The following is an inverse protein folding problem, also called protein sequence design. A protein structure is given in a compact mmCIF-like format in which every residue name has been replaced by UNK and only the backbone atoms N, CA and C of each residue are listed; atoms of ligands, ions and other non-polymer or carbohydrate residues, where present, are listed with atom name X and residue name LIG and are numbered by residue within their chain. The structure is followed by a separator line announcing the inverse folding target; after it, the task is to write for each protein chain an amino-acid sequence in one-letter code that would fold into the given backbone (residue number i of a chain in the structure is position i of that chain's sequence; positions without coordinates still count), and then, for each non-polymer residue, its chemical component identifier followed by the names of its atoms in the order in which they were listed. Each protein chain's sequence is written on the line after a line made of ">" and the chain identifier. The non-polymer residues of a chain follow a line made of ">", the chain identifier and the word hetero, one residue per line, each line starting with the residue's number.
data_IF_878093831556
#
_entry.id   IF_878093831556
#
_cell.length_a   1.000
_cell.length_b   1.000
_cell.length_c   1.000
_cell.angle_alpha   90.00
_cell.angle_beta   90.00
_cell.angle_gamma   90.00
#
_symmetry.space_group_name_H-M   'P 1'
#
loop_
_entity.id
_entity.type
_entity.pdbx_description
1 polymer ?
#
# COMPACT_ATOMS: atom_id res chain seq x y z
N UNK A 1 34.96 -0.75 32.14
CA UNK A 1 35.44 -1.24 30.97
C UNK A 1 35.14 -0.73 29.29
N UNK A 2 36.28 0.01 28.60
CA UNK A 2 35.37 0.49 27.59
C UNK A 2 35.99 0.19 26.68
N UNK A 3 35.57 -0.88 25.85
CA UNK A 3 36.11 -1.42 24.79
C UNK A 3 35.78 -0.61 23.26
N UNK A 4 36.84 -0.07 22.98
CA UNK A 4 37.08 0.82 21.71
C UNK A 4 36.88 0.17 20.22
N UNK A 5 36.05 -0.28 19.47
CA UNK A 5 36.34 -1.42 18.45
C UNK A 5 36.70 -0.42 17.10
N UNK A 6 37.50 -0.58 16.82
CA UNK A 6 38.32 -0.37 15.38
C UNK A 6 37.88 -0.94 13.86
N UNK A 7 36.86 0.26 13.20
CA UNK A 7 36.69 -0.16 11.87
C UNK A 7 37.36 0.02 10.54
N UNK A 8 38.18 -1.58 10.57
CA UNK A 8 38.51 -1.31 9.18
C UNK A 8 37.83 -1.11 7.95
N UNK A 9 38.05 0.12 7.02
CA UNK A 9 37.44 0.56 5.95
C UNK A 9 38.14 -0.07 4.66
N UNK A 10 37.62 -1.22 4.04
CA UNK A 10 37.75 -2.34 2.52
C UNK A 10 37.17 -1.22 1.91
N UNK A 11 38.01 -0.60 1.30
CA UNK A 11 37.54 0.40 -0.17
C UNK A 11 37.45 -0.76 -1.80
N UNK A 12 36.54 -1.30 -1.99
CA UNK A 12 36.66 -2.05 -3.03
C UNK A 12 35.88 -0.78 -4.13
N UNK A 13 37.07 -1.07 -5.63
CA UNK A 13 37.31 -0.64 -6.59
C UNK A 13 36.00 -1.12 -7.51
N UNK A 14 35.47 -0.67 -7.98
CA UNK A 14 34.36 -1.40 -9.17
C UNK A 14 35.00 -0.86 -10.40
N UNK A 15 35.34 -1.76 -11.40
CA UNK A 15 35.89 -1.41 -12.77
C UNK A 15 34.74 -1.64 -13.46
N UNK A 16 34.23 -0.21 -13.94
CA UNK A 16 33.39 -0.23 -15.36
C UNK A 16 33.63 -0.51 -16.73
N UNK A 17 33.09 -1.69 -17.12
CA UNK A 17 32.65 -1.87 -18.79
C UNK A 17 31.97 -0.93 -19.24
N UNK A 18 32.29 -0.21 -19.96
CA UNK A 18 31.41 0.28 -21.52
C UNK A 18 31.28 -0.54 -21.83
N UNK A 19 29.81 -1.19 -22.37
CA UNK A 19 29.56 -2.33 -23.84
C UNK A 19 28.36 -0.94 -24.48
N UNK A 20 28.67 -0.63 -25.72
CA UNK A 20 28.13 -0.02 -26.49
C UNK A 20 27.29 -0.95 -27.63
N UNK A 21 25.76 -0.72 -27.75
CA UNK A 21 24.90 -1.86 -28.22
C UNK A 21 25.36 -1.07 -29.74
N UNK A 22 25.66 -1.94 -30.93
CA UNK A 22 25.32 -1.93 -32.16
C UNK A 22 23.98 -1.41 -33.01
N UNK A 23 23.84 -0.60 -33.58
CA UNK A 23 22.60 -0.19 -34.32
C UNK A 23 22.40 -0.89 -35.56
N UNK A 24 21.42 -2.02 -35.11
CA UNK A 24 20.86 -2.63 -36.30
C UNK A 24 19.38 -1.98 -37.22
N UNK A 25 19.74 -1.19 -38.63
CA UNK A 25 19.37 -0.86 -39.14
C UNK A 25 17.83 -1.50 -39.97
N UNK A 26 16.86 -0.93 -39.73
CA UNK A 26 14.92 -1.14 -40.57
C UNK A 26 15.19 -1.41 -42.34
N UNK A 27 15.06 -2.79 -42.76
CA UNK A 27 14.55 -2.90 -44.05
C UNK A 27 13.20 -2.48 -44.33
N UNK A 28 12.72 -1.29 -45.30
CA UNK A 28 11.80 -0.88 -46.01
C UNK A 28 11.23 -1.59 -46.33
N UNK A 29 9.64 -0.99 -46.09
CA UNK A 29 8.42 -1.37 -46.96
C UNK A 29 8.32 -2.55 -48.18
N UNK A 30 6.67 -3.31 -48.42
CA UNK A 30 6.15 -3.09 -49.54
C UNK A 30 4.42 -3.48 -49.19
N UNK A 31 4.05 -2.66 -49.90
CA UNK A 31 2.80 -2.44 -49.37
C UNK A 31 1.54 -3.56 -50.15
N UNK A 32 0.55 -3.73 -49.87
CA UNK A 32 -0.35 -4.52 -50.13
C UNK A 32 -1.88 -3.89 -50.48
N UNK A 33 -2.71 -3.43 -51.56
CA UNK A 33 -3.62 -2.60 -51.72
C UNK A 33 -5.16 -4.02 -51.46
N UNK A 34 -6.22 -3.12 -50.70
CA UNK A 34 -7.41 -3.37 -51.68
C UNK A 34 -8.54 -4.14 -50.73
N UNK A 35 -8.78 -3.68 -50.36
CA UNK A 35 -10.36 -4.97 -49.12
C UNK A 35 -11.74 -3.79 -48.79
N UNK A 36 -12.60 -4.15 -49.80
CA UNK A 36 -13.72 -3.17 -49.35
C UNK A 36 -14.03 -3.14 -47.66
N UNK A 37 -14.84 -1.97 -47.17
CA UNK A 37 -15.06 -1.95 -46.01
C UNK A 37 -16.78 -2.16 -46.37
N UNK A 38 -17.50 -3.01 -45.61
CA UNK A 38 -19.05 -2.88 -45.21
C UNK A 38 -19.17 -1.91 -44.07
N UNK A 39 -20.56 -1.16 -44.50
CA UNK A 39 -20.88 0.43 -43.63
C UNK A 39 -21.44 -0.73 -42.17
N UNK A 40 -20.41 -1.08 -41.57
CA UNK A 40 -21.73 -1.32 -39.52
C UNK A 40 -21.53 -0.22 -39.29
N UNK A 41 -23.08 -0.04 -39.25
CA UNK A 41 -23.65 1.07 -38.50
C UNK A 41 -23.40 1.07 -36.85
N UNK A 42 -22.47 2.43 -36.25
CA UNK A 42 -22.05 1.96 -34.85
C UNK A 42 -23.23 2.95 -34.50
N UNK A 43 -24.47 2.57 -33.79
CA UNK A 43 -25.57 3.19 -33.10
C UNK A 43 -24.41 3.75 -32.07
N UNK A 44 -24.09 5.02 -31.50
CA UNK A 44 -23.03 5.36 -30.76
C UNK A 44 -23.91 5.47 -29.85
N UNK A 45 -23.46 4.79 -28.50
CA UNK A 45 -24.01 4.60 -27.39
C UNK A 45 -23.90 5.92 -26.67
N UNK A 46 -25.04 6.71 -26.27
CA UNK A 46 -25.22 7.78 -25.39
C UNK A 46 -24.06 7.58 -24.25
N UNK A 47 -23.01 8.72 -24.39
CA UNK A 47 -21.70 8.68 -23.43
C UNK A 47 -23.03 8.52 -22.26
N UNK A 48 -22.86 7.82 -21.25
CA UNK A 48 -23.43 7.76 -19.75
C UNK A 48 -22.32 9.08 -18.90
N UNK A 49 -23.58 9.69 -18.85
CA UNK A 49 -23.33 11.14 -17.74
C UNK A 49 -22.03 10.76 -17.09
N UNK A 50 -21.00 11.01 -16.69
CA UNK A 50 -20.40 10.75 -15.81
C UNK A 50 -20.76 11.39 -14.47
N UNK A 51 -20.67 10.47 -13.35
CA UNK A 51 -21.12 10.53 -11.70
C UNK A 51 -20.63 11.71 -11.39
N UNK A 52 -20.69 12.94 -10.83
CA UNK A 52 -19.84 14.19 -10.32
C UNK A 52 -19.23 13.45 -9.36
N UNK A 53 -17.81 13.73 -9.32
CA UNK A 53 -16.25 12.97 -8.38
C UNK A 53 -17.11 13.59 -7.04
N UNK A 54 -17.11 12.61 -6.17
CA UNK A 54 -17.27 12.21 -4.55
C UNK A 54 -16.41 13.64 -3.58
N UNK A 55 -16.67 14.55 -3.49
CA UNK A 55 -16.10 16.09 -3.09
C UNK A 55 -15.77 15.46 -1.32
N UNK A 56 -14.22 14.88 -1.17
CA UNK A 56 -13.68 14.45 -0.04
C UNK A 56 -13.12 15.85 0.53
N UNK A 57 -12.71 15.72 2.10
CA UNK A 57 -12.80 16.75 2.55
C UNK A 57 -11.01 17.90 2.03
N UNK A 58 -10.62 18.59 2.87
CA UNK A 58 -9.06 18.37 2.87
C UNK A 58 -7.93 18.58 3.84
N UNK A 59 -6.95 17.66 4.01
CA UNK A 59 -6.29 17.62 4.76
C UNK A 59 -6.22 18.92 5.71
N UNK A 60 -5.80 19.01 7.04
CA UNK A 60 -5.92 20.63 8.05
C UNK A 60 -4.16 21.03 7.07
N UNK A 61 -4.30 22.25 6.82
CA UNK A 61 -3.14 23.39 6.46
C UNK A 61 -1.82 23.21 7.28
N UNK A 62 -1.67 22.96 8.63
CA UNK A 62 -0.52 23.04 9.29
C UNK A 62 -0.11 21.63 9.19
N UNK A 63 -1.12 20.42 8.47
CA UNK A 63 -0.47 18.85 8.04
C UNK A 63 0.25 19.11 6.75
N UNK A 64 -0.53 19.93 6.20
CA UNK A 64 -0.17 19.80 4.31
C UNK A 64 1.01 20.52 4.78
N UNK A 65 1.23 22.09 5.90
CA UNK A 65 2.55 22.65 5.69
C UNK A 65 3.81 21.88 5.93
N UNK A 66 3.77 20.86 7.22
CA UNK A 66 4.39 19.81 7.85
C UNK A 66 4.77 19.34 6.41
N UNK A 67 3.77 18.06 6.15
CA UNK A 67 3.95 17.25 4.73
C UNK A 67 4.82 17.64 3.88
N UNK A 68 5.23 19.25 3.50
CA UNK A 68 5.83 19.77 2.35
C UNK A 68 7.35 20.31 2.88
N UNK A 69 7.37 20.10 4.15
CA UNK A 69 8.77 19.35 4.74
C UNK A 69 9.39 18.26 4.79
N UNK A 70 8.74 17.40 5.39
CA UNK A 70 8.59 16.36 5.62
C UNK A 70 9.64 15.54 3.82
N UNK A 71 10.84 14.75 4.76
CA UNK A 71 11.94 14.12 3.56
C UNK A 71 11.28 13.55 2.54
N UNK A 72 11.91 13.20 1.52
CA UNK A 72 11.40 12.49 0.47
C UNK A 72 11.37 10.81 0.77
N UNK A 73 10.44 9.65 -0.01
CA UNK A 73 10.26 8.85 0.49
C UNK A 73 11.06 8.14 -0.44
N UNK A 74 11.91 7.15 -0.29
CA UNK A 74 12.29 5.75 -1.39
C UNK A 74 12.37 4.61 -0.69
N UNK A 75 12.64 3.23 -1.63
CA UNK A 75 12.46 2.42 -1.41
C UNK A 75 13.98 1.70 -1.92
N UNK A 76 14.01 0.71 -1.34
CA UNK A 76 14.65 -0.49 -1.45
C UNK A 76 15.25 -1.33 -0.56
N UNK A 77 15.12 -2.67 -0.90
CA UNK A 77 15.59 -3.94 -0.27
C UNK A 77 16.80 -3.82 0.53
N UNK A 78 17.60 -3.20 0.17
CA UNK A 78 18.91 -2.75 1.07
C UNK A 78 18.05 -1.85 2.11
N UNK A 79 17.27 -1.22 2.45
CA UNK A 79 16.97 -0.70 3.33
C UNK A 79 17.03 -0.80 4.89
N UNK A 80 16.90 -0.64 5.67
CA UNK A 80 16.94 -1.20 7.42
C UNK A 80 15.83 -1.74 7.91
N UNK A 81 15.11 -2.47 8.30
CA UNK A 81 13.79 -2.59 9.08
C UNK A 81 12.75 -3.46 8.34
N UNK A 82 13.43 -4.31 7.29
CA UNK A 82 12.33 -4.99 6.02
C UNK A 82 11.07 -4.47 5.53
N UNK A 83 10.63 -3.19 5.64
CA UNK A 83 9.85 -2.31 5.14
C UNK A 83 10.44 -1.84 3.89
N UNK A 84 11.65 -1.76 3.27
CA UNK A 84 11.85 -1.97 1.94
C UNK A 84 11.88 -0.15 2.09
N UNK A 85 11.58 0.67 2.85
CA UNK A 85 11.95 2.03 2.66
C UNK A 85 12.62 3.00 3.81
N UNK A 86 12.95 4.05 3.62
CA UNK A 86 13.31 5.22 4.16
C UNK A 86 12.77 5.91 5.19
N UNK A 87 11.06 5.72 5.33
CA UNK A 87 9.92 6.08 5.92
C UNK A 87 9.05 5.46 6.03
N UNK A 88 9.08 4.19 7.08
CA UNK A 88 8.19 3.05 7.07
C UNK A 88 6.77 3.71 7.81
N UNK A 89 7.30 3.91 8.96
CA UNK A 89 6.35 4.56 9.80
C UNK A 89 6.12 6.12 9.66
N UNK A 90 6.97 6.68 9.53
CA UNK A 90 7.24 8.10 9.75
C UNK A 90 6.91 8.78 8.29
N UNK A 91 6.11 7.66 7.19
CA UNK A 91 5.70 8.30 6.12
C UNK A 91 4.53 8.60 6.18
N UNK A 92 3.91 9.22 4.61
CA UNK A 92 2.31 9.97 4.80
C UNK A 92 2.54 10.91 4.08
N UNK A 93 3.47 12.16 4.14
CA UNK A 93 3.52 13.44 3.68
C UNK A 93 2.78 13.23 2.34
N UNK A 94 3.86 12.52 1.23
CA UNK A 94 3.44 11.89 -0.18
C UNK A 94 2.27 11.97 -0.58
N UNK A 95 0.57 11.37 0.40
CA UNK A 95 -0.35 10.87 -0.11
C UNK A 95 -1.03 12.08 0.60
N UNK A 96 -0.89 12.56 1.66
CA UNK A 96 -1.12 13.91 2.24
C UNK A 96 -1.44 14.83 1.26
N UNK A 97 0.17 15.24 0.10
CA UNK A 97 -0.10 16.55 -0.75
C UNK A 97 -0.88 16.09 -1.70
N UNK A 98 -0.80 14.82 -2.16
CA UNK A 98 -2.24 13.95 -3.31
C UNK A 98 -3.32 14.76 -2.96
N UNK A 99 -3.89 14.23 -1.63
CA UNK A 99 -5.48 14.62 -1.23
C UNK A 99 -5.79 16.23 -0.91
N UNK A 100 -4.47 17.13 -0.55
CA UNK A 100 -4.66 18.10 -0.33
C UNK A 100 -4.75 18.86 -1.72
N UNK A 101 -3.82 18.52 -2.62
CA UNK A 101 -4.16 19.42 -4.64
C UNK A 101 -5.61 18.54 -4.95
N UNK A 102 -5.94 17.44 -4.64
CA UNK A 102 -6.96 17.14 -5.29
C UNK A 102 -8.40 18.07 -4.44
N UNK A 103 -8.27 18.09 -3.31
CA UNK A 103 -8.58 19.24 -2.96
C UNK A 103 -9.03 20.68 -2.86
N UNK A 104 -7.68 21.28 -4.17
CA UNK A 104 -7.51 22.25 -4.47
C UNK A 104 -6.61 22.96 -4.15
N UNK A 105 -5.58 22.43 -2.74
CA UNK A 105 -4.77 23.16 -2.78
C UNK A 105 -3.14 23.36 -3.59
N UNK A 106 -2.94 24.11 -4.01
CA UNK A 106 -2.04 24.57 -4.64
C UNK A 106 -0.89 24.65 -4.38
N UNK A 107 -0.43 24.83 -2.88
CA UNK A 107 0.93 24.69 -2.21
C UNK A 107 1.25 23.56 -2.08
N UNK A 108 0.79 22.24 -2.58
CA UNK A 108 1.31 21.29 -2.07
C UNK A 108 1.37 20.81 -3.49
N UNK A 109 1.43 21.41 -5.21
CA UNK A 109 1.06 20.66 -6.25
C UNK A 109 2.88 20.42 -6.35
N UNK A 110 4.00 21.68 -5.95
CA UNK A 110 5.28 21.06 -6.44
C UNK A 110 6.29 20.40 -5.35
N UNK A 111 5.78 20.43 -3.83
CA UNK A 111 6.24 18.89 -3.16
C UNK A 111 5.98 17.74 -3.94
N UNK A 112 4.89 17.50 -4.38
CA UNK A 112 4.40 16.13 -4.90
C UNK A 112 4.47 15.95 -5.87
N UNK A 113 4.74 16.85 -6.96
CA UNK A 113 5.87 16.80 -8.12
C UNK A 113 7.14 16.43 -7.79
N UNK A 114 7.45 16.89 -7.05
CA UNK A 114 9.41 16.58 -6.48
C UNK A 114 9.49 15.18 -6.18
N UNK A 115 7.43 14.84 -5.17
CA UNK A 115 7.92 13.47 -4.94
C UNK A 115 8.20 11.82 -6.01
N UNK A 116 6.73 12.25 -6.74
CA UNK A 116 6.81 12.05 -7.63
C UNK A 116 7.92 11.63 -8.67
N UNK A 117 8.51 12.49 -8.74
CA UNK A 117 9.73 12.62 -9.74
C UNK A 117 10.67 11.82 -9.15
N UNK A 118 10.94 12.18 -7.70
CA UNK A 118 12.08 11.18 -7.27
C UNK A 118 11.60 9.71 -6.79
N UNK A 119 10.74 9.30 -6.81
CA UNK A 119 10.21 8.17 -7.20
C UNK A 119 10.27 7.03 -8.39
N UNK A 120 10.35 8.24 -9.72
CA UNK A 120 10.61 7.66 -10.94
C UNK A 120 12.19 7.77 -11.60
N UNK A 121 13.16 7.98 -10.44
CA UNK A 121 14.67 8.06 -10.30
C UNK A 121 14.65 6.05 -10.22
N UNK A 122 15.38 5.28 -10.49
CA UNK A 122 16.03 4.68 -10.60
C UNK A 122 16.82 4.58 -9.25
N UNK A 123 16.19 3.31 -8.41
CA UNK A 123 16.85 3.16 -6.98
C UNK A 123 16.27 3.79 -5.99
N UNK A 124 14.87 4.70 -6.39
CA UNK A 124 14.16 4.69 -5.07
C UNK A 124 12.68 4.34 -5.53
N UNK A 125 12.62 3.75 -6.97
CA UNK A 125 11.29 2.98 -7.08
C UNK A 125 10.84 2.00 -6.12
N UNK A 126 9.45 1.72 -6.31
CA UNK A 126 9.19 0.92 -5.28
C UNK A 126 9.56 -0.76 -5.91
N UNK A 127 9.68 -1.54 -4.53
CA UNK A 127 10.29 -2.88 -4.98
C UNK A 127 9.13 -3.80 -5.42
N UNK A 128 8.21 -3.79 -5.34
CA UNK A 128 6.98 -4.39 -5.50
C UNK A 128 6.96 -5.72 -5.35
N UNK A 129 7.44 -6.56 -4.47
CA UNK A 129 7.29 -7.84 -3.99
C UNK A 129 6.08 -8.67 -3.44
N UNK A 130 5.29 -7.85 -3.62
CA UNK A 130 3.49 -8.11 -3.05
C UNK A 130 4.02 -8.52 -1.28
N UNK A 131 4.71 -8.80 -0.73
CA UNK A 131 4.73 -8.66 0.86
C UNK A 131 4.28 -7.50 1.55
N UNK A 132 5.21 -7.79 2.81
CA UNK A 132 5.09 -7.06 3.60
C UNK A 132 5.60 -5.28 3.41
N UNK A 133 5.97 -5.28 2.68
CA UNK A 133 6.74 -3.70 1.92
C UNK A 133 5.48 -3.16 1.07
N UNK A 134 4.57 -3.69 0.73
CA UNK A 134 3.36 -3.25 0.16
C UNK A 134 2.63 -2.19 0.72
N UNK A 135 2.51 -2.25 2.41
CA UNK A 135 1.96 -1.86 3.32
C UNK A 135 2.37 -0.30 3.42
N UNK A 136 3.74 -0.41 2.78
CA UNK A 136 4.33 0.86 2.96
C UNK A 136 4.61 1.88 1.16
N UNK A 137 4.44 0.55 0.11
CA UNK A 137 4.64 1.38 -0.89
C UNK A 137 3.31 2.02 -1.48
N UNK A 138 2.05 1.61 -0.66
CA UNK A 138 1.01 2.07 -1.10
C UNK A 138 1.02 3.85 -0.25
N UNK A 139 1.84 4.09 0.49
CA UNK A 139 1.60 5.59 0.46
C UNK A 139 1.95 6.42 -1.26
N UNK A 140 2.70 5.70 -1.68
CA UNK A 140 3.01 6.52 -2.94
C UNK A 140 2.33 5.69 -4.11
N UNK A 141 2.18 4.39 -3.99
CA UNK A 141 0.82 4.52 -5.31
C UNK A 141 -0.18 5.14 -5.15
N UNK A 142 -0.93 4.99 -3.95
CA UNK A 142 -2.08 5.25 -3.43
C UNK A 142 -2.10 7.35 -3.89
N UNK A 143 -0.58 7.95 -3.95
CA UNK A 143 -0.12 9.23 -4.05
C UNK A 143 -0.55 9.60 -5.93
N UNK A 144 -0.18 8.18 -6.56
CA UNK A 144 -0.21 8.56 -8.02
C UNK A 144 -1.32 8.03 -8.44
N UNK A 145 -2.27 7.52 -7.61
CA UNK A 145 -3.68 7.53 -8.14
C UNK A 145 -4.14 8.37 -7.98
N UNK A 146 -4.43 9.05 -6.68
CA UNK A 146 -5.05 10.41 -6.32
C UNK A 146 -4.51 11.66 -7.30
N UNK A 147 -3.34 11.66 -7.76
CA UNK A 147 -2.80 12.87 -8.28
C UNK A 147 -2.70 13.07 -9.68
N UNK A 148 -3.03 11.87 -10.53
CA UNK A 148 -3.66 11.41 -11.68
C UNK A 148 -4.98 11.76 -12.05
N UNK A 149 -6.12 12.41 -10.54
CA UNK A 149 -7.34 12.90 -10.90
C UNK A 149 -7.03 14.58 -10.74
N UNK A 150 -6.27 14.87 -11.09
CA UNK A 150 -5.28 16.44 -10.85
C UNK A 150 -4.84 17.02 -11.77
N UNK A 151 -5.66 17.15 -12.98
CA UNK A 151 -4.62 17.47 -14.34
C UNK A 151 -3.72 18.74 -14.18
N UNK A 152 -3.67 19.64 -13.01
CA UNK A 152 -2.55 20.64 -13.17
C UNK A 152 -1.57 19.77 -12.50
N UNK A 153 -1.27 19.06 -11.78
CA UNK A 153 -0.03 18.32 -11.15
C UNK A 153 0.26 17.38 -12.19
N UNK A 154 -0.63 16.40 -12.98
CA UNK A 154 -0.92 15.30 -13.05
C UNK A 154 0.45 15.62 -14.94
N UNK A 155 -0.82 16.77 -15.11
CA UNK A 155 -0.09 17.31 -16.96
C UNK A 155 1.41 17.98 -16.72
N UNK A 156 1.96 18.20 -15.71
CA UNK A 156 3.57 18.82 -15.29
C UNK A 156 3.90 17.71 -14.84
N UNK A 157 4.09 16.42 -14.98
CA UNK A 157 4.61 15.36 -16.16
C UNK A 157 5.00 15.27 -17.12
N UNK A 158 6.06 14.70 -17.60
CA UNK A 158 6.33 14.23 -18.87
C UNK A 158 5.40 13.49 -19.34
N UNK A 159 5.65 13.08 -20.56
CA UNK A 159 4.59 11.48 -21.52
C UNK A 159 5.64 10.34 -21.04
N UNK A 160 7.28 10.47 -20.73
CA UNK A 160 8.14 9.31 -20.33
C UNK A 160 7.49 9.06 -19.05
N UNK A 161 7.69 10.64 -18.13
CA UNK A 161 7.39 10.15 -16.53
C UNK A 161 6.46 9.42 -16.26
N UNK A 162 5.15 10.02 -17.06
CA UNK A 162 3.48 9.07 -16.61
C UNK A 162 3.69 7.46 -17.13
N UNK A 163 4.33 7.32 -17.90
CA UNK A 163 4.29 5.80 -18.61
C UNK A 163 5.31 5.10 -17.62
N UNK A 164 6.51 5.55 -16.73
CA UNK A 164 6.91 4.65 -15.63
C UNK A 164 6.14 4.65 -14.33
N UNK A 165 5.09 6.17 -13.92
CA UNK A 165 4.33 5.86 -13.58
C UNK A 165 3.57 4.67 -13.76
N UNK A 166 3.15 4.39 -14.80
CA UNK A 166 1.80 3.46 -15.62
C UNK A 166 2.66 1.87 -15.03
N UNK A 167 4.08 1.46 -15.56
CA UNK A 167 4.90 0.64 -15.10
C UNK A 167 4.97 -0.43 -13.79
N UNK A 168 5.11 1.65 -12.68
CA UNK A 168 5.10 1.21 -11.13
C UNK A 168 3.76 0.66 -10.52
N UNK A 169 2.82 1.17 -11.38
CA UNK A 169 1.68 0.71 -10.65
C UNK A 169 1.15 -0.59 -10.85
N UNK A 170 1.64 -0.79 -12.06
CA UNK A 170 1.39 -2.17 -12.71
C UNK A 170 2.56 -3.38 -12.03
N UNK A 171 3.74 -3.13 -11.60
CA UNK A 171 4.62 -3.96 -11.03
C UNK A 171 3.83 -4.23 -9.60
N UNK A 172 3.04 -3.10 -9.36
CA UNK A 172 2.40 -2.91 -7.56
C UNK A 172 1.31 -4.17 -7.82
N UNK A 173 0.40 -3.64 -9.08
CA UNK A 173 -0.42 -4.84 -8.90
C UNK A 173 -0.27 -6.49 -9.40
N UNK A 174 1.07 -6.80 -10.45
CA UNK A 174 1.42 -8.11 -10.21
C UNK A 174 1.79 -8.76 -9.02
N UNK A 175 2.72 -8.04 -8.55
CA UNK A 175 3.30 -8.68 -7.51
C UNK A 175 2.17 -8.94 -6.46
N UNK A 176 1.54 -7.94 -5.99
CA UNK A 176 0.69 -8.21 -4.40
C UNK A 176 -0.60 -9.11 -5.48
N UNK A 177 -0.85 -8.86 -6.82
CA UNK A 177 -2.23 -10.60 -7.15
C UNK A 177 -1.16 -11.63 -7.44
N UNK A 178 0.48 -11.62 -7.52
CA UNK A 178 0.84 -12.91 -7.08
C UNK A 178 0.46 -13.57 -6.18
N UNK A 179 1.08 -12.96 -4.94
CA UNK A 179 1.30 -13.23 -3.51
C UNK A 179 -0.41 -13.37 -2.79
N UNK A 180 -1.28 -12.84 -3.37
CA UNK A 180 -2.34 -13.09 -2.85
C UNK A 180 -3.64 -14.12 -3.66
N UNK A 181 -3.31 -14.13 -4.85
CA UNK A 181 -4.16 -15.37 -5.77
C UNK A 181 -4.10 -16.19 -5.08
N UNK A 182 -5.56 -17.14 -5.54
CA UNK A 182 -6.13 -18.39 -5.38
C UNK A 182 -5.01 -19.30 -5.93
N UNK A 183 -4.58 -18.69 -7.29
CA UNK A 183 -3.72 -19.57 -8.26
C UNK A 183 -2.24 -19.45 -7.94
N UNK A 184 -1.77 -18.82 -6.86
CA UNK A 184 -0.46 -18.97 -6.34
C UNK A 184 0.19 -20.14 -6.16
N UNK A 185 0.90 -21.09 -7.06
CA UNK A 185 1.09 -22.59 -6.98
C UNK A 185 1.81 -22.67 -5.17
N UNK A 186 2.69 -21.48 -4.60
CA UNK A 186 2.69 -22.23 -2.97
C UNK A 186 1.14 -21.80 -2.23
N UNK A 187 0.14 -21.28 -2.29
CA UNK A 187 -0.86 -21.12 -1.73
C UNK A 187 -1.75 -22.71 -2.15
N UNK A 188 -2.03 -22.65 -3.38
CA UNK A 188 -2.66 -24.06 -3.91
C UNK A 188 -1.64 -25.33 -2.96
N UNK A 189 -0.57 -25.44 -3.02
CA UNK A 189 0.59 -26.06 -1.96
C UNK A 189 0.29 -26.44 -0.76
N UNK A 190 -0.48 -25.96 0.08
CA UNK A 190 -1.02 -25.09 1.50
C UNK A 190 0.17 -25.15 2.66
N UNK A 191 1.64 -25.04 1.69
CA UNK A 191 2.89 -24.67 2.20
C UNK A 191 3.46 -23.34 2.49
N UNK A 192 4.13 -23.28 3.14
CA UNK A 192 5.81 -22.19 2.93
C UNK A 192 4.73 -21.15 1.51
N UNK A 193 4.50 -19.73 2.01
CA UNK A 193 4.47 -18.77 0.73
C UNK A 193 5.49 -17.92 0.74
N UNK A 194 5.88 -17.09 -0.63
CA UNK A 194 6.81 -16.62 -0.75
C UNK A 194 6.60 -15.51 -1.97
N UNK A 195 7.62 -14.14 -1.44
CA UNK A 195 7.26 -13.46 -2.30
C UNK A 195 7.72 -13.36 -3.61
N UNK A 196 7.48 -12.56 -4.45
CA UNK A 196 8.05 -12.36 -5.72
C UNK A 196 9.70 -12.34 -6.32
N UNK A 197 10.55 -11.88 -5.00
CA UNK A 197 11.92 -12.42 -4.21
C UNK A 197 12.11 -12.88 -3.39
N UNK A 198 11.51 -13.82 -3.45
CA UNK A 198 11.76 -15.26 -2.37
C UNK A 198 11.42 -15.18 -1.03
N UNK A 199 10.79 -14.04 -0.68
CA UNK A 199 10.90 -14.08 1.04
C UNK A 199 9.66 -14.60 1.56
N UNK A 200 10.59 -15.39 2.61
CA UNK A 200 9.50 -16.28 3.26
C UNK A 200 8.37 -15.90 4.17
N UNK A 201 8.56 -14.35 4.24
CA UNK A 201 8.10 -13.97 5.84
C UNK A 201 6.72 -13.30 5.21
N UNK A 202 5.97 -14.02 4.26
CA UNK A 202 4.78 -13.65 3.88
C UNK A 202 3.36 -15.12 4.13
N UNK A 203 2.39 -14.36 4.21
CA UNK A 203 1.31 -15.39 4.11
C UNK A 203 -0.08 -13.95 3.52
N UNK A 204 -0.60 -14.86 2.81
CA UNK A 204 -2.13 -14.02 2.50
C UNK A 204 -3.18 -13.32 3.21
N UNK A 205 -2.83 -14.68 4.64
CA UNK A 205 -4.01 -14.91 5.66
C UNK A 205 -3.12 -14.43 7.01
N UNK A 206 -2.21 -13.98 6.65
CA UNK A 206 -1.67 -12.89 8.14
C UNK A 206 -2.72 -12.29 9.05
N UNK A 207 -2.23 -11.62 10.04
CA UNK A 207 -2.24 -9.71 10.16
C UNK A 207 -3.12 -8.85 9.42
N UNK A 208 -3.48 -7.77 10.04
CA UNK A 208 -4.31 -6.77 8.86
C UNK A 208 -2.53 -6.54 8.48
N UNK A 209 -1.43 -6.33 9.34
CA UNK A 209 -0.22 -5.20 8.83
C UNK A 209 0.28 -5.99 7.99
N UNK A 210 0.34 -7.20 7.46
CA UNK A 210 0.69 -7.54 6.20
C UNK A 210 -0.03 -7.76 4.96
N UNK A 211 -1.50 -8.22 5.46
CA UNK A 211 -2.69 -8.16 3.87
C UNK A 211 -3.06 -6.93 3.76
N UNK A 212 -3.33 -6.16 4.27
CA UNK A 212 -3.95 -4.28 4.02
C UNK A 212 -2.78 -4.62 2.80
N UNK A 213 -1.50 -4.44 3.21
CA UNK A 213 -0.51 -4.13 1.83
C UNK A 213 -0.74 -4.34 0.75
N UNK A 214 -0.95 -5.70 0.52
CA UNK A 214 -1.18 -6.44 0.10
C UNK A 214 -2.77 -6.87 -1.15
N UNK A 215 -3.89 -6.84 -0.42
CA UNK A 215 -4.63 -6.64 -1.06
C UNK A 215 -5.18 -5.16 -1.44
N UNK A 216 -4.51 -3.91 -0.02
CA UNK A 216 -4.69 -2.66 -0.91
C UNK A 216 -4.38 -1.83 -1.70
N UNK A 217 -2.90 -2.32 -2.59
CA UNK A 217 -2.02 -2.46 -3.08
C UNK A 217 -3.22 -3.09 -4.54
N UNK A 218 -3.66 -3.86 -4.73
CA UNK A 218 -4.33 -4.81 -5.72
C UNK A 218 -5.49 -3.50 -6.10
N UNK A 219 -6.73 -3.28 -4.74
CA UNK A 219 -7.25 -1.71 -5.13
C UNK A 219 -7.00 -0.90 -5.65
N UNK A 220 -5.93 -0.17 -5.16
CA UNK A 220 -4.93 0.94 -5.34
C UNK A 220 -4.88 0.99 -6.88
N UNK A 221 -4.41 0.08 -7.57
CA UNK A 221 -3.76 -0.53 -8.66
C UNK A 221 -5.13 0.01 -10.07
N UNK A 222 -6.17 -0.97 -8.87
CA UNK A 222 -7.55 -0.86 -9.87
C UNK A 222 -8.38 0.25 -9.76
N UNK A 223 -7.80 0.87 -8.71
CA UNK A 223 -8.62 2.36 -8.97
C UNK A 223 -7.76 2.97 -9.94
N UNK A 224 -6.75 3.38 -10.46
CA UNK A 224 -5.42 4.25 -11.02
C UNK A 224 -5.91 3.65 -12.01
N UNK A 225 -6.02 2.10 -12.49
CA UNK A 225 -6.15 1.75 -14.22
C UNK A 225 -7.62 1.64 -14.39
N UNK A 226 -8.36 1.63 -13.74
CA UNK A 226 -9.82 1.14 -13.47
C UNK A 226 -10.21 -0.56 -13.73
N UNK A 227 -11.00 -0.91 -13.69
CA UNK A 227 -11.75 -2.22 -13.29
C UNK A 227 -11.31 -3.22 -14.10
N UNK A 228 -11.57 -2.92 -15.63
CA UNK A 228 -11.40 -3.53 -17.16
C UNK A 228 -9.99 -3.65 -17.19
N UNK A 229 -9.61 -2.12 -17.07
CA UNK A 229 -8.14 -2.44 -17.60
C UNK A 229 -7.12 -2.77 -16.43
N UNK A 230 -7.57 -2.93 -15.36
CA UNK A 230 -6.97 -3.97 -14.25
C UNK A 230 -6.70 -5.32 -14.81
N UNK A 231 -8.09 -5.70 -14.91
CA UNK A 231 -8.07 -6.98 -15.47
C UNK A 231 -7.67 -7.52 -16.25
N UNK A 232 -7.45 -6.50 -17.29
CA UNK A 232 -6.91 -6.63 -18.68
C UNK A 232 -5.51 -7.22 -18.31
N UNK A 233 -4.57 -6.21 -17.55
CA UNK A 233 -2.99 -6.52 -17.53
C UNK A 233 -2.78 -7.64 -16.86
N UNK A 234 -4.34 -8.18 -15.64
CA UNK A 234 -3.65 -9.31 -15.11
C UNK A 234 -3.91 -10.51 -15.97
N UNK A 235 -4.57 -10.62 -16.94
CA UNK A 235 -5.18 -11.77 -18.15
C UNK A 235 -3.76 -12.02 -19.04
N UNK A 236 -3.71 -10.45 -19.39
CA UNK A 236 -2.77 -10.55 -20.79
C UNK A 236 -0.90 -10.28 -20.25
N UNK A 237 -0.98 -10.41 -19.05
CA UNK A 237 0.45 -10.13 -18.37
C UNK A 237 1.39 -11.40 -19.10
N UNK A 238 2.64 -10.80 -19.60
CA UNK A 238 3.67 -11.27 -19.83
C UNK A 238 5.15 -10.95 -19.13
N UNK A 239 5.78 -11.98 -18.74
CA UNK A 239 6.46 -11.84 -17.91
C UNK A 239 7.84 -11.25 -18.28
N UNK A 240 8.23 -11.22 -19.69
CA UNK A 240 9.42 -11.19 -20.33
C UNK A 240 9.28 -10.30 -21.01
N UNK A 241 7.99 -9.74 -21.16
CA UNK A 241 7.72 -8.16 -22.01
C UNK A 241 7.81 -7.56 -20.84
N UNK A 242 7.36 -7.78 -19.81
CA UNK A 242 7.09 -6.45 -18.80
C UNK A 242 8.64 -6.29 -17.99
N UNK A 243 9.31 -7.53 -17.76
CA UNK A 243 10.94 -6.99 -17.54
C UNK A 243 11.55 -6.41 -18.44
N UNK A 244 11.38 -6.47 -19.51
CA UNK A 244 12.34 -5.74 -20.67
C UNK A 244 11.91 -4.15 -20.49
N UNK A 245 10.41 -4.07 -20.21
CA UNK A 245 9.74 -2.89 -20.09
C UNK A 245 10.31 -2.09 -18.79
N UNK A 246 10.28 -3.06 -17.46
CA UNK A 246 11.23 -2.03 -16.20
C UNK A 246 12.48 -1.79 -16.42
N UNK A 247 13.32 -2.62 -17.17
CA UNK A 247 14.83 -2.20 -17.47
C UNK A 247 14.42 -0.62 -18.18
N UNK A 248 13.72 -0.80 -19.24
CA UNK A 248 13.79 -0.06 -20.24
C UNK A 248 13.60 1.70 -19.26
N UNK A 249 12.55 1.46 -18.50
CA UNK A 249 11.83 2.64 -17.60
C UNK A 249 12.96 3.26 -16.40
N UNK A 250 14.13 1.92 -16.27
CA UNK A 250 15.36 2.69 -15.66
C UNK A 250 14.40 2.19 -13.84
N UNK A 251 13.33 1.65 -13.27
CA UNK A 251 13.13 0.94 -12.18
C UNK A 251 13.80 0.00 -11.64
N UNK A 252 14.90 0.48 -11.07
CA UNK A 252 16.11 -1.01 -10.70
C UNK A 252 15.62 -1.88 -9.95
N UNK A 253 14.72 -1.28 -8.68
CA UNK A 253 14.28 -2.06 -7.38
C UNK A 253 13.12 -2.78 -8.10
N UNK A 254 12.00 -2.70 -8.98
CA UNK A 254 11.28 -3.08 -9.34
C UNK A 254 11.49 -4.06 -10.35
N UNK A 255 12.49 -4.06 -10.98
CA UNK A 255 13.05 -5.05 -12.34
C UNK A 255 14.11 -5.89 -11.44
N UNK A 256 15.25 -5.70 -10.50
CA UNK A 256 15.22 -6.76 -9.40
C UNK A 256 14.60 -7.85 -9.13
N UNK A 257 13.79 -7.31 -8.12
CA UNK A 257 12.65 -8.06 -7.71
C UNK A 257 11.42 -9.12 -8.75
N UNK A 258 11.52 -8.53 -10.00
CA UNK A 258 10.53 -9.47 -11.00
C UNK A 258 11.68 -10.42 -11.69
N UNK A 259 13.02 -9.78 -11.47
CA UNK A 259 14.05 -10.69 -12.01
C UNK A 259 14.67 -11.68 -10.90
N UNK A 260 14.13 -11.33 -9.86
CA UNK A 260 14.86 -12.24 -8.79
C UNK A 260 14.92 -13.38 -8.71
N UNK A 261 14.78 -14.50 -9.58
CA UNK A 261 14.49 -15.89 -9.94
C UNK A 261 15.81 -16.37 -10.51
N UNK A 262 15.81 -15.42 -11.81
CA UNK A 262 16.83 -15.93 -12.84
C UNK A 262 18.34 -15.32 -12.17
N UNK A 263 18.68 -14.11 -11.42
CA UNK A 263 19.36 -13.77 -10.99
C UNK A 263 19.79 -14.41 -10.11
N UNK A 264 19.15 -15.24 -8.97
CA UNK A 264 18.69 -16.10 -7.82
C UNK A 264 18.18 -17.64 -7.91
N UNK A 265 18.69 -18.47 -8.86
CA UNK A 265 18.48 -19.76 -9.16
C UNK A 265 17.80 -20.59 -8.30
N UNK A 266 18.71 -20.78 -7.01
CA UNK A 266 18.71 -21.47 -6.01
C UNK A 266 17.67 -20.52 -4.93
N UNK A 267 17.13 -19.67 -4.94
CA UNK A 267 16.00 -19.14 -4.13
C UNK A 267 14.67 -19.64 -4.24
N UNK A 268 13.88 -19.37 -3.15
CA UNK A 268 12.23 -19.74 -3.53
C UNK A 268 11.54 -18.99 -4.48
N UNK A 269 12.12 -17.69 -5.00
CA UNK A 269 11.46 -17.11 -5.87
C UNK A 269 10.23 -17.79 -7.05
N UNK A 270 9.53 -17.32 -7.56
CA UNK A 270 8.78 -18.05 -8.51
C UNK A 270 9.57 -17.67 -9.69
N UNK A 271 9.04 -18.85 -10.83
CA UNK A 271 9.73 -18.23 -12.06
C UNK A 271 8.58 -17.49 -12.85
N UNK A 272 8.70 -16.41 -14.28
CA UNK A 272 7.82 -15.77 -14.51
C UNK A 272 6.68 -16.80 -15.16
N UNK A 273 6.82 -17.74 -15.37
CA UNK A 273 5.46 -18.45 -15.59
C UNK A 273 4.59 -18.90 -14.59
N UNK A 274 5.26 -19.37 -13.53
CA UNK A 274 4.33 -19.18 -11.69
C UNK A 274 4.16 -17.94 -11.63
N UNK A 275 4.34 -16.93 -12.00
CA UNK A 275 3.91 -15.65 -11.88
C UNK A 275 2.45 -15.32 -13.03
N UNK A 276 2.50 -15.49 -14.44
CA UNK A 276 1.76 -15.54 -15.22
C UNK A 276 0.27 -16.32 -14.81
N UNK A 277 0.83 -17.28 -14.44
CA UNK A 277 -0.17 -19.13 -14.18
C UNK A 277 -1.25 -18.16 -13.08
N UNK A 278 -0.30 -18.03 -11.97
CA UNK A 278 -1.34 -17.20 -10.75
C UNK A 278 -1.64 -15.90 -11.09
N UNK A 279 -1.53 -15.12 -12.18
CA UNK A 279 -2.29 -13.65 -12.22
C UNK A 279 -3.08 -13.82 -12.92
N UNK A 280 -3.26 -14.86 -13.83
CA UNK A 280 -3.95 -14.64 -15.61
C UNK A 280 -5.77 -14.74 -15.33
N UNK A 281 -6.29 -15.58 -14.26
CA UNK A 281 -7.04 -15.33 -13.31
C UNK A 281 -6.92 -15.52 -11.84
N UNK A 282 -6.65 -13.87 -11.86
CA UNK A 282 -6.88 -14.23 -10.14
C UNK A 282 -7.80 -13.79 -9.56
N UNK A 283 -8.02 -14.21 -8.51
CA UNK A 283 -9.44 -13.92 -7.77
C UNK A 283 -8.54 -14.21 -6.06
N UNK A 284 -9.01 -13.63 -5.10
CA UNK A 284 -8.59 -13.48 -3.58
C UNK A 284 -9.85 -14.52 -2.79
N UNK A 285 -9.68 -15.23 -2.41
CA UNK A 285 -11.13 -16.48 -1.88
C UNK A 285 -12.36 -16.12 -2.74
N UNK A 286 -11.77 -16.49 -3.70
CA UNK A 286 -13.08 -16.67 -4.81
C UNK A 286 -13.86 -15.23 -5.53
N UNK A 287 -13.19 -14.15 -4.66
CA UNK A 287 -13.41 -12.65 -5.02
C UNK A 287 -12.79 -12.13 -6.06
N UNK A 288 -12.93 -11.37 -7.13
CA UNK A 288 -12.56 -11.25 -8.40
C UNK A 288 -12.69 -9.24 -8.37
N UNK A 289 -11.54 -8.72 -9.53
CA UNK A 289 -11.45 -7.03 -9.29
C UNK A 289 -12.43 -6.75 -9.70
N UNK A 290 -13.78 -7.35 -10.14
CA UNK A 290 -15.24 -6.59 -10.34
C UNK A 290 -16.02 -6.11 -9.19
N UNK A 291 -15.46 -7.00 -7.97
CA UNK A 291 -15.93 -7.14 -6.78
C UNK A 291 -15.14 -6.35 -6.19
N UNK A 292 -14.73 -4.74 -6.28
CA UNK A 292 -14.24 -3.80 -5.33
C UNK A 292 -14.42 -3.99 -3.78
N UNK A 293 -16.05 -3.67 -3.25
CA UNK A 293 -16.38 -3.51 -2.36
C UNK A 293 -16.40 -4.72 -1.67
N UNK A 294 -16.49 -6.05 -2.24
CA UNK A 294 -16.29 -7.31 -1.62
C UNK A 294 -14.85 -7.18 -0.71
N UNK A 295 -13.95 -7.00 -1.80
CA UNK A 295 -12.05 -7.37 -1.31
C UNK A 295 -12.01 -6.03 -0.35
N UNK A 296 -12.46 -4.71 -0.56
CA UNK A 296 -12.72 -3.97 0.43
C UNK A 296 -12.70 -4.36 1.67
N UNK A 297 -14.52 -5.25 1.63
CA UNK A 297 -15.07 -5.73 3.22
C UNK A 297 -13.90 -6.91 3.81
N UNK A 298 -13.47 -7.24 2.68
CA UNK A 298 -12.63 -8.87 3.64
C UNK A 298 -11.88 -7.95 3.83
N UNK A 299 -11.06 -7.16 4.10
CA UNK A 299 -10.07 -6.64 4.67
C UNK A 299 -10.43 -5.77 5.55
N UNK A 300 -11.00 -5.23 5.84
CA UNK A 300 -11.71 -3.64 6.47
C UNK A 300 -12.32 -4.79 7.65
N UNK A 301 -13.61 -6.30 7.60
CA UNK A 301 -13.95 -6.38 8.17
C UNK A 301 -12.64 -7.81 9.20
N UNK A 302 -11.60 -7.87 7.97
CA UNK A 302 -10.32 -8.46 9.00
C UNK A 302 -9.19 -7.53 10.18
N UNK A 303 -9.27 -6.45 9.87
CA UNK A 303 -8.72 -5.49 10.48
C UNK A 303 -9.47 -5.06 11.80
N UNK A 304 -10.78 -4.06 11.52
CA UNK A 304 -11.84 -3.90 12.68
C UNK A 304 -12.91 -4.83 13.17
N UNK A 305 -12.28 -6.16 13.04
CA UNK A 305 -13.24 -7.40 13.42
C UNK A 305 -13.08 -7.17 14.90
N UNK A 306 -12.08 -6.58 16.07
CA UNK A 306 -12.16 -6.64 17.28
C UNK A 306 -13.61 -6.21 18.22
N UNK A 307 -13.38 -6.54 19.41
CA UNK A 307 -14.27 -5.84 19.97
C UNK A 307 -13.60 -4.60 21.15
N UNK A 308 -13.79 -3.49 21.32
CA UNK A 308 -12.93 -2.02 21.77
C UNK A 308 -12.89 -3.23 23.14
N UNK A 309 -11.86 -3.49 23.95
CA UNK A 309 -10.97 -3.75 25.15
C UNK A 309 -10.12 -2.72 25.77
N UNK A 310 -9.83 -2.22 26.27
CA UNK A 310 -8.55 -1.40 27.33
C UNK A 310 -7.19 -2.04 27.21
N UNK A 311 -7.49 -3.38 26.98
CA UNK A 311 -6.09 -4.54 26.58
C UNK A 311 -6.50 -5.61 26.50
N UNK A 312 -5.69 -6.31 26.28
CA UNK A 312 -5.53 -8.11 25.78
C UNK A 312 -6.32 -8.34 26.85
N UNK A 313 -7.19 -9.49 26.93
CA UNK A 313 -8.26 -10.18 27.27
C UNK A 313 -8.97 -8.95 28.61
N UNK A 314 -9.31 -7.80 28.31
CA UNK A 314 -9.81 -6.52 28.86
C UNK A 314 -8.88 -5.82 29.45
N UNK A 315 -7.79 -6.04 30.46
CA UNK A 315 -7.37 -6.05 31.59
C UNK A 315 -5.57 -5.78 31.38
N UNK A 316 -5.02 -6.25 29.78
CA UNK A 316 -3.17 -6.72 29.58
C UNK A 316 -3.29 -8.18 30.50
N UNK A 317 -1.57 -8.09 30.36
CA UNK A 317 -0.84 -9.15 30.52
C UNK A 317 -0.03 -8.28 31.62
N UNK A 318 -0.29 -9.49 33.01
CA UNK A 318 0.77 -8.79 34.24
C UNK A 318 2.08 -9.06 33.73
N UNK A 319 3.03 -8.31 34.00
CA UNK A 319 4.69 -8.94 33.60
C UNK A 319 5.20 -8.65 35.29
N UNK A 320 6.38 -9.56 35.32
CA UNK A 320 7.05 -10.10 36.79
C UNK A 320 7.41 -9.10 37.20
N UNK A 321 7.47 -7.59 36.92
CA UNK A 321 7.87 -6.19 37.24
C UNK A 321 6.66 -5.81 38.04
N UNK A 322 5.62 -6.48 38.02
CA UNK A 322 4.33 -5.83 38.67
C UNK A 322 3.39 -4.93 37.76
N UNK A 323 3.95 -4.67 36.39
CA UNK A 323 3.61 -3.85 35.55
C UNK A 323 3.01 -4.88 34.74
N UNK A 324 2.03 -4.07 34.03
CA UNK A 324 1.06 -4.72 32.68
C UNK A 324 1.61 -3.54 31.65
N UNK A 325 1.06 -4.73 30.48
CA UNK A 325 1.29 -4.34 29.10
C UNK A 325 0.72 -4.93 28.30
N UNK A 326 0.02 -4.93 26.92
CA UNK A 326 -0.83 -5.25 26.04
C UNK A 326 -2.24 -4.44 26.34
N UNK A 327 -1.92 -3.31 27.15
CA UNK A 327 -2.84 -2.59 27.58
C UNK A 327 -2.82 -1.14 27.24
N UNK A 328 -4.05 0.11 27.60
CA UNK A 328 -4.04 1.52 27.95
C UNK A 328 -3.38 2.15 28.77
N UNK A 329 -1.95 2.68 28.81
CA UNK A 329 -1.39 3.48 29.46
C UNK A 329 -2.65 3.87 30.69
N UNK A 330 -3.44 5.07 30.00
CA UNK A 330 -4.25 5.14 30.89
C UNK A 330 -5.83 5.53 30.12
N UNK A 331 -6.87 6.20 31.19
CA UNK A 331 -8.08 6.52 30.58
C UNK A 331 -9.12 4.98 29.74
N UNK A 332 -8.94 4.12 30.77
CA UNK A 332 -9.64 2.90 30.32
C UNK A 332 -11.16 3.22 30.73
N UNK A 333 -11.21 3.77 31.54
CA UNK A 333 -12.63 4.64 32.01
C UNK A 333 -13.63 5.15 31.33
N UNK A 334 -12.86 5.98 30.60
CA UNK A 334 -13.28 6.62 29.43
C UNK A 334 -12.99 6.56 28.30
N UNK A 335 -13.08 5.07 27.79
CA UNK A 335 -12.45 4.54 26.63
C UNK A 335 -13.67 4.62 25.98
N UNK A 336 -13.95 5.36 24.19
CA UNK A 336 -15.01 5.34 24.07
C UNK A 336 -15.65 4.12 23.30
N UNK A 337 -16.47 3.72 23.21
CA UNK A 337 -16.97 2.57 22.42
C UNK A 337 -16.53 1.06 23.05
N UNK A 338 -16.76 1.23 24.38
CA UNK A 338 -15.97 -0.46 25.41
C UNK A 338 -17.15 -1.15 24.70
N UNK A 339 -16.74 -2.17 24.52
CA UNK A 339 -17.39 -3.49 24.24
C UNK A 339 -18.10 -3.32 22.79
N UNK A 340 -17.96 -2.21 21.68
CA UNK A 340 -18.68 -2.42 20.49
C UNK A 340 -17.76 -3.08 20.42
N UNK A 341 -17.69 -3.69 18.50
CA UNK A 341 -17.24 -4.36 17.48
C UNK A 341 -16.80 -3.04 16.47
N UNK A 342 -15.48 -3.51 16.52
CA UNK A 342 -14.78 -2.47 15.32
C UNK A 342 -13.13 -2.15 16.22
N UNK A 343 -12.92 -2.38 17.17
CA UNK A 343 -11.37 -2.67 17.75
C UNK A 343 -10.42 -2.84 16.34
N UNK A 344 -9.20 -2.85 15.94
CA UNK A 344 -7.93 -3.02 15.70
C UNK A 344 -8.18 -4.56 16.35
N UNK A 345 -7.78 -5.29 15.03
CA UNK A 345 -7.16 -6.69 15.59
C UNK A 345 -6.28 -6.82 16.47
N UNK A 346 -5.13 -6.46 15.71
CA UNK A 346 -3.81 -6.18 16.40
C UNK A 346 -3.59 -6.00 18.09
N UNK A 347 -4.71 -5.66 18.49
CA UNK A 347 -4.54 -4.92 20.21
C UNK A 347 -5.23 -6.40 20.60
N UNK A 348 -5.59 -7.75 20.05
CA UNK A 348 -5.80 -8.52 20.59
C UNK A 348 -5.33 -9.91 19.68
N UNK A 349 -4.04 -9.99 18.86
CA UNK A 349 -4.05 -11.01 18.08
C UNK A 349 -2.71 -12.02 18.46
N UNK A 350 -2.75 -12.95 17.16
CA UNK A 350 -1.73 -13.76 18.23
C UNK A 350 -0.97 -13.91 16.71
N UNK A 351 0.26 -14.15 17.18
CA UNK A 351 1.07 -14.33 15.93
C UNK A 351 2.09 -15.67 16.13
N UNK A 352 2.97 -16.32 14.72
CA UNK A 352 4.07 -16.92 14.89
C UNK A 352 4.36 -17.73 16.87
N UNK A 353 5.13 -16.52 17.73
CA UNK A 353 5.43 -16.33 18.79
C UNK A 353 4.75 -16.13 19.59
N UNK A 354 3.50 -16.33 19.88
CA UNK A 354 2.11 -16.42 20.89
C UNK A 354 1.14 -14.91 20.74
N UNK A 355 0.52 -14.50 21.90
CA UNK A 355 -0.43 -13.51 22.33
C UNK A 355 0.41 -12.27 21.92
N UNK A 356 -0.10 -11.55 20.73
CA UNK A 356 0.28 -9.96 20.73
C UNK A 356 -0.62 -9.16 21.11
N UNK A 357 -0.23 -7.85 21.24
CA UNK A 357 -0.76 -6.46 21.68
C UNK A 357 -0.92 -5.07 21.04
N UNK A 358 -0.34 -4.41 19.86
CA UNK A 358 0.55 -3.62 19.28
C UNK A 358 -0.41 -2.52 18.77
N UNK A 359 0.24 -1.35 18.93
CA UNK A 359 -0.31 -0.26 18.78
C UNK A 359 0.43 0.01 17.34
N UNK A 360 1.28 0.17 17.65
CA UNK A 360 2.08 0.09 16.17
C UNK A 360 1.69 -0.74 14.59
N UNK A 361 1.40 -2.06 15.05
CA UNK A 361 0.87 -3.32 14.20
C UNK A 361 -0.42 -2.62 13.81
N UNK A 362 -1.37 -2.35 15.18
CA UNK A 362 -2.87 -2.22 15.00
C UNK A 362 -2.36 -0.75 13.63
N UNK A 363 -1.56 0.46 14.07
CA UNK A 363 -1.44 1.09 13.16
C UNK A 363 -1.07 0.87 11.71
N UNK A 364 -0.16 -0.09 11.52
CA UNK A 364 0.10 -1.09 10.38
C UNK A 364 -1.15 -1.59 9.79
N UNK A 365 -2.10 -1.98 9.71
CA UNK A 365 -3.74 -2.06 9.39
C UNK A 365 -3.96 -1.37 9.17
N UNK A 366 -4.34 -0.39 9.66
CA UNK A 366 -4.83 1.15 9.86
C UNK A 366 -4.40 1.76 8.49
N UNK A 367 -2.91 2.06 8.42
CA UNK A 367 -2.46 2.95 7.63
C UNK A 367 -3.06 2.46 5.95
N UNK A 368 -2.69 1.30 5.74
CA UNK A 368 -3.04 0.87 4.24
C UNK A 368 -4.30 0.65 3.78
N UNK A 369 -5.19 0.21 5.13
CA UNK A 369 -6.86 0.17 4.92
C UNK A 369 -7.21 1.76 4.43
N UNK A 370 -6.85 3.07 5.42
CA UNK A 370 -7.35 4.22 5.15
C UNK A 370 -6.80 4.76 3.92
N UNK A 371 -5.96 4.50 3.16
CA UNK A 371 -5.58 4.56 1.89
C UNK A 371 -6.06 4.70 1.15
N UNK A 372 -6.22 2.71 1.18
CA UNK A 372 -7.59 1.87 0.15
C UNK A 372 -8.31 3.00 -0.27
N UNK A 373 -9.22 2.88 1.09
CA UNK A 373 -10.79 3.63 1.30
C UNK A 373 -10.87 4.87 0.78
N UNK A 374 -9.69 5.75 0.87
CA UNK A 374 -9.33 7.08 0.28
C UNK A 374 -9.11 7.08 -0.98
N UNK A 375 -8.53 6.60 -1.76
CA UNK A 375 -8.37 6.23 -3.26
C UNK A 375 -9.64 5.53 -4.43
N UNK A 376 -10.14 4.71 -2.93
CA UNK A 376 -11.45 4.16 -4.20
C UNK A 376 -12.55 5.18 -4.09
N UNK A 377 -12.71 6.12 -2.98
CA UNK A 377 -13.34 6.97 -2.63
C UNK A 377 -13.57 7.92 -3.99
N UNK A 378 -12.19 8.37 -4.12
CA UNK A 378 -11.36 9.35 -4.77
C UNK A 378 -12.05 8.91 -6.37
N UNK A 379 -11.64 7.68 -6.87
CA UNK A 379 -11.70 7.32 -8.15
C UNK A 379 -12.70 7.02 -8.34
N UNK A 380 -13.95 7.23 -7.29
CA UNK A 380 -15.25 6.67 -8.00
C UNK A 380 -15.74 5.28 -7.42
N UNK A 381 -14.82 4.36 -7.40
CA UNK A 381 -14.80 3.28 -6.57
C UNK A 381 -15.65 2.44 -5.62
N UNK A 382 -15.83 3.53 -4.55
CA UNK A 382 -16.42 3.46 -3.44
C UNK A 382 -18.22 3.20 -3.90
N UNK A 383 -18.59 2.45 -3.56
CA UNK A 383 -20.47 2.41 -3.31
C UNK A 383 -20.73 2.21 -2.24
N UNK A 384 -22.32 3.08 -2.37
CA UNK A 384 -22.86 3.05 -1.12
C UNK A 384 -23.68 1.77 -0.94
N UNK A 385 -23.63 1.61 0.10
CA UNK A 385 -24.88 0.28 -0.08
C UNK A 385 -24.16 -0.39 1.64
N UNK A 386 -24.92 -1.99 1.75
CA UNK A 386 -24.97 -2.57 3.09
C UNK A 386 -23.52 -3.15 3.31
N UNK A 387 -22.54 -2.92 2.25
CA UNK A 387 -21.24 -3.93 2.79
C UNK A 387 -20.57 -2.24 2.77
N UNK A 388 -20.66 -1.12 2.22
CA UNK A 388 -19.70 0.07 2.90
C UNK A 388 -20.07 1.18 3.90
N UNK A 389 -21.70 0.58 4.46
CA UNK A 389 -22.08 0.89 5.65
C UNK A 389 -21.50 0.28 7.01
N UNK A 390 -21.43 -1.31 6.98
CA UNK A 390 -20.85 -2.43 7.63
C UNK A 390 -19.71 -1.59 7.64
N UNK A 391 -18.53 -1.52 6.68
CA UNK A 391 -17.07 -1.06 7.00
C UNK A 391 -16.76 0.18 7.72
N UNK A 392 -18.06 1.31 7.04
CA UNK A 392 -17.91 2.59 7.66
C UNK A 392 -18.28 2.47 9.48
N UNK A 393 -18.89 1.68 9.33
CA UNK A 393 -19.58 1.24 11.04
C UNK A 393 -18.45 0.84 12.30
N UNK A 394 -17.42 -0.09 11.17
CA UNK A 394 -16.56 -0.68 12.34
C UNK A 394 -15.57 0.64 12.20
N UNK A 395 -15.32 1.07 10.96
CA UNK A 395 -13.88 1.82 11.14
C UNK A 395 -14.08 3.35 11.88
N UNK A 396 -15.76 3.75 12.11
CA UNK A 396 -15.85 4.13 13.60
C UNK A 396 -15.95 4.54 14.66
N UNK A 397 -15.75 2.66 14.79
CA UNK A 397 -15.53 2.57 16.20
C UNK A 397 -14.01 2.18 16.25
N UNK A 398 -13.35 1.58 15.48
CA UNK A 398 -11.66 1.51 15.55
C UNK A 398 -11.11 2.35 15.37
N UNK A 399 -10.89 3.31 14.23
CA UNK A 399 -10.48 4.47 14.36
C UNK A 399 -10.52 5.70 15.55
N UNK A 400 -11.61 5.36 16.34
CA UNK A 400 -11.83 6.52 17.44
C UNK A 400 -10.73 5.59 18.47
N UNK A 401 -11.41 4.95 19.07
CA UNK A 401 -10.45 3.35 20.04
C UNK A 401 -8.79 3.90 19.39
N UNK A 402 -8.13 3.32 17.98
CA UNK A 402 -6.52 3.57 17.82
C UNK A 402 -6.07 4.92 18.50
N UNK A 403 -7.05 6.27 18.06
CA UNK A 403 -6.44 7.35 18.25
C UNK A 403 -6.61 7.65 19.89
N UNK A 404 -7.64 7.32 20.72
CA UNK A 404 -7.81 7.38 22.11
C UNK A 404 -7.09 6.59 22.90
N UNK A 405 -6.27 5.00 22.46
CA UNK A 405 -5.43 4.60 22.46
C UNK A 405 -4.14 5.42 23.04
N UNK A 406 -3.96 5.87 21.72
CA UNK A 406 -2.27 6.41 21.05
C UNK A 406 -2.22 7.66 21.67
N UNK A 407 -3.31 8.69 22.21
CA UNK A 407 -3.71 9.51 22.71
C UNK A 407 -2.98 9.49 24.43
N UNK A 408 -3.55 8.42 24.82
CA UNK A 408 -3.43 8.30 26.17
C UNK A 408 -1.76 7.16 26.38
N UNK A 409 -1.29 6.68 25.37
CA UNK A 409 -0.10 5.79 25.54
C UNK A 409 -0.96 4.19 25.42
N UNK A 410 -0.32 3.37 24.59
CA UNK A 410 -0.14 1.83 24.24
C UNK A 410 0.98 1.51 24.73
N UNK A 411 0.74 0.44 26.09
CA UNK A 411 2.05 -0.14 26.40
C UNK A 411 1.61 -1.32 25.77
N UNK A 412 2.95 -1.87 24.38
CA UNK A 412 3.41 -2.98 23.40
C UNK A 412 3.54 -3.98 24.39
N UNK A 413 2.76 -5.28 24.00
CA UNK A 413 3.24 -6.67 23.91
C UNK A 413 3.45 -7.58 23.34
N UNK A 414 4.51 -8.10 23.26
CA UNK A 414 4.80 -9.25 22.22
C UNK A 414 5.97 -9.91 22.94
N UNK A 415 6.09 -11.47 22.44
CA UNK A 415 6.94 -12.54 22.76
C UNK A 415 7.39 -12.12 24.21
N UNK A 416 6.40 -12.23 24.76
CA UNK A 416 5.73 -12.03 26.17
C UNK A 416 6.88 -11.09 27.11
N UNK A 417 6.74 -10.19 26.34
CA UNK A 417 7.90 -9.11 27.00
C UNK A 417 7.01 -7.71 26.66
N UNK A 418 6.85 -6.65 27.94
CA UNK A 418 6.68 -5.00 27.44
C UNK A 418 7.94 -4.80 26.50
N UNK A 419 7.00 -4.06 25.38
CA UNK A 419 8.32 -3.53 24.10
C UNK A 419 8.52 -1.82 24.29
N UNK A 420 7.76 -1.32 25.15
CA UNK A 420 7.80 0.34 25.36
C UNK A 420 5.77 0.92 25.48
N UNK A 421 5.56 1.90 25.35
CA UNK A 421 4.82 2.97 25.06
C UNK A 421 4.76 3.70 24.10
N UNK A 422 3.90 3.46 22.87
CA UNK A 422 3.40 4.22 21.84
C UNK A 422 2.45 5.10 22.01
N UNK A 423 2.64 6.67 21.56
CA UNK A 423 1.83 7.46 21.50
C UNK A 423 1.35 8.26 20.18
N UNK A 424 0.54 9.09 20.23
CA UNK A 424 0.57 9.80 19.07
C UNK A 424 1.41 11.28 18.67
N UNK A 425 1.94 11.28 19.88
CA UNK A 425 3.30 12.69 19.39
C UNK A 425 4.61 12.11 19.04
N UNK A 426 4.75 10.23 19.20
CA UNK A 426 5.51 9.60 18.58
C UNK A 426 6.60 10.51 16.84
N UNK A 427 7.28 11.05 16.78
CA UNK A 427 7.99 11.46 15.59
C UNK A 427 8.07 10.96 14.67
N UNK A 428 8.64 9.16 15.12
CA UNK A 428 8.72 8.40 14.44
C UNK A 428 8.26 8.13 13.67
N UNK A 429 6.63 8.13 14.07
CA UNK A 429 5.35 8.08 13.34
C UNK A 429 4.72 9.05 12.16
N UNK A 430 4.38 8.98 11.13
CA UNK A 430 3.90 10.09 10.40
C UNK A 430 2.12 10.13 11.16
N UNK A 431 1.85 9.74 12.12
CA UNK A 431 0.48 9.74 12.49
C UNK A 431 -0.13 11.23 12.25
N UNK A 432 0.30 12.21 12.58
CA UNK A 432 -0.04 13.77 12.46
C UNK A 432 -0.76 13.27 10.62
N UNK A 433 0.08 12.56 9.45
CA UNK A 433 -0.41 12.31 8.10
C UNK A 433 -1.65 12.10 8.37
N UNK A 434 -1.61 10.56 9.02
CA UNK A 434 -3.06 9.67 8.51
C UNK A 434 -4.18 9.83 9.50
N UNK A 435 -4.31 10.76 11.05
CA UNK A 435 -4.78 11.59 11.29
C UNK A 435 -5.71 12.51 10.42
N UNK A 436 -4.70 13.35 10.31
CA UNK A 436 -5.56 14.50 9.27
C UNK A 436 -6.33 13.50 7.80
N UNK A 437 -5.81 12.64 7.31
CA UNK A 437 -6.37 12.10 6.24
C UNK A 437 -7.79 11.49 6.68
N UNK A 438 -7.73 10.87 7.66
CA UNK A 438 -8.75 10.33 8.30
C UNK A 438 -10.03 11.79 8.66
N UNK A 439 -9.50 12.44 10.03
CA UNK A 439 -10.31 13.49 10.23
C UNK A 439 -11.48 14.55 9.53
N UNK A 440 -10.32 15.16 8.86
CA UNK A 440 -9.94 15.98 7.41
C UNK A 440 -10.84 15.43 6.09
N UNK A 441 -10.58 14.62 5.96
CA UNK A 441 -10.80 13.97 3.94
C UNK A 441 -11.92 12.63 4.26
N UNK A 442 -11.71 11.63 5.14
CA UNK A 442 -12.49 10.67 4.66
C UNK A 442 -13.70 10.27 5.91
N UNK A 443 -13.55 10.93 7.22
CA UNK A 443 -14.62 10.86 7.84
C UNK A 443 -16.14 11.98 7.38
N UNK A 444 -15.73 13.15 7.36
CA UNK A 444 -16.30 13.95 6.80
C UNK A 444 -17.23 13.57 5.65
N UNK A 445 -16.56 12.63 4.72
CA UNK A 445 -16.86 11.95 3.51
C UNK A 445 -18.03 11.25 3.98
N UNK A 446 -18.08 10.15 5.03
CA UNK A 446 -18.69 9.54 5.35
C UNK A 446 -20.01 10.24 6.61
N UNK A 447 -20.03 11.39 6.74
CA UNK A 447 -20.84 12.29 7.58
C UNK A 447 -20.72 11.41 9.25
N UNK A 448 -19.53 10.97 9.28
CA UNK A 448 -19.52 10.44 10.89
C UNK A 448 -19.40 11.87 12.09
N UNK A 449 -20.21 11.35 13.12
CA UNK A 449 -20.10 12.80 13.69
C UNK A 449 -18.69 12.51 14.79
N UNK A 450 -18.11 13.59 14.91
CA UNK A 450 -16.96 13.62 15.72
C UNK A 450 -17.79 12.69 17.46
N UNK A 451 -17.13 11.74 18.12
CA UNK A 451 -17.20 11.74 20.15
C UNK A 451 -17.47 13.14 20.03
N UNK A 452 -18.42 13.69 21.17
CA UNK A 452 -18.24 14.44 21.91
C UNK A 452 -17.44 14.90 23.29
#
# INVERSE_FOLDING_TARGET
>A
MRVRTVLTVCTLTAATALVAPSALAAPAGTGVTGGSAGVVSTDAATPAKAKPAPRLGRPAADVVAAARQAPLVRYARGLPGGAYTNAGNSGGGAITLAFAALAGDHSADTRLLQQARYTLTGGNDIAANGGYPAQHELQVTGMFATAKLVPRVWNRLRPAERARVDTLMEASLIGSAFTTSDQNPFVLSGGQQYTMDGDGNVNRDWNPNYREGMGGSILVATAYFGVDRAREILRTYDHDAFVARLAADGLTNAYGTFTWKAAHPDSAAPTGAQIESAVHNWSLHGITLDQVMDLDAQLSENTYGGTVECGLNGTGILMPDGTYAGVIDSGCEDLPNLGRPGMLLEFTSVDAEGQRSSADYAYGGYKPNLITQAVLIANGLWEPGPTADRIVALMSVGVTDLWYKLDHGYREYSHARFSGILRSDDPDFGFVYLRSLWNDVVRPYHRIQQPS
#
